data_IF_965099041392
#
_entry.id   IF_965099041392
#
_cell.length_a   1.000
_cell.length_b   1.000
_cell.length_c   1.000
_cell.angle_alpha   90.00
_cell.angle_beta   90.00
_cell.angle_gamma   90.00
#
_symmetry.space_group_name_H-M   'P 1'
#
loop_
_entity.id
_entity.type
_entity.pdbx_description
1 polymer ?
#
# COMPACT_ATOMS: atom_id res chain seq x y z
N UNK A 1 -39.22 -20.11 -14.85
CA UNK A 1 -39.17 -18.46 -14.56
C UNK A 1 -37.87 -18.08 -15.03
N UNK A 2 -38.26 -18.36 -16.47
CA UNK A 2 -37.02 -17.24 -17.45
C UNK A 2 -36.69 -15.72 -16.95
N UNK A 3 -34.92 -15.89 -16.39
CA UNK A 3 -34.84 -14.23 -16.26
C UNK A 3 -34.62 -14.09 -17.20
N UNK A 4 -35.48 -12.47 -17.45
CA UNK A 4 -35.70 -11.54 -18.78
C UNK A 4 -33.72 -11.43 -19.34
N UNK A 5 -33.91 -11.95 -20.61
CA UNK A 5 -32.63 -12.06 -20.67
C UNK A 5 -32.32 -10.77 -21.84
N UNK A 6 -33.86 -10.17 -22.34
CA UNK A 6 -33.61 -8.67 -22.72
C UNK A 6 -33.14 -7.64 -21.50
N UNK A 7 -33.37 -7.79 -20.48
CA UNK A 7 -32.74 -6.69 -19.15
C UNK A 7 -31.25 -6.82 -19.38
N UNK A 8 -30.88 -8.27 -18.70
CA UNK A 8 -29.65 -8.63 -19.15
C UNK A 8 -28.85 -7.61 -20.26
N UNK A 9 -29.50 -8.07 -21.04
CA UNK A 9 -29.17 -7.18 -22.91
C UNK A 9 -28.79 -5.71 -22.84
N UNK A 10 -30.17 -5.49 -21.95
CA UNK A 10 -30.10 -3.49 -21.76
C UNK A 10 -29.26 -3.02 -20.88
N UNK A 11 -28.92 -3.79 -19.86
CA UNK A 11 -27.61 -3.27 -18.79
C UNK A 11 -26.45 -3.70 -19.52
N UNK A 12 -26.25 -4.35 -20.47
CA UNK A 12 -24.94 -4.78 -21.29
C UNK A 12 -24.66 -3.55 -22.52
N UNK A 13 -26.28 -3.29 -22.80
CA UNK A 13 -25.99 -1.84 -23.73
C UNK A 13 -25.65 -0.90 -23.00
N UNK A 14 -26.54 -0.84 -21.92
CA UNK A 14 -25.80 1.12 -21.23
C UNK A 14 -24.62 0.84 -21.04
N UNK A 15 -23.67 -0.29 -20.41
CA UNK A 15 -22.61 -0.72 -20.09
C UNK A 15 -21.51 -0.06 -21.24
N UNK A 16 -22.29 -0.63 -22.22
CA UNK A 16 -21.69 -0.44 -24.00
C UNK A 16 -21.72 1.05 -24.37
N UNK A 17 -22.55 1.69 -24.21
CA UNK A 17 -23.05 3.19 -24.00
C UNK A 17 -22.02 3.75 -23.08
N UNK A 18 -21.64 3.24 -21.99
CA UNK A 18 -20.94 4.13 -21.28
C UNK A 18 -19.71 3.95 -21.51
N UNK A 19 -18.97 2.50 -21.93
CA UNK A 19 -17.81 3.18 -22.77
C UNK A 19 -17.44 3.74 -23.74
N UNK A 20 -18.39 4.65 -24.77
CA UNK A 20 -17.96 5.19 -25.60
C UNK A 20 -17.51 6.72 -24.65
N UNK A 21 -18.21 6.72 -23.58
CA UNK A 21 -18.03 8.45 -22.74
C UNK A 21 -16.63 8.19 -22.00
N UNK A 22 -16.31 6.95 -22.04
CA UNK A 22 -14.88 7.14 -21.65
C UNK A 22 -13.69 7.44 -22.43
N UNK A 23 -12.96 8.55 -22.24
CA UNK A 23 -12.14 8.60 -23.01
C UNK A 23 -10.56 7.39 -22.65
N UNK A 24 -10.44 6.82 -23.42
CA UNK A 24 -9.67 5.32 -24.39
C UNK A 24 -10.32 4.55 -23.56
N UNK A 25 -10.82 3.42 -25.11
CA UNK A 25 -11.07 2.22 -25.19
C UNK A 25 -10.06 1.30 -24.92
N UNK A 26 -8.75 2.02 -25.48
CA UNK A 26 -7.43 1.03 -25.62
C UNK A 26 -7.41 0.80 -23.68
N UNK A 27 -7.13 1.46 -23.21
CA UNK A 27 -6.99 1.04 -21.88
C UNK A 27 -7.91 0.42 -20.97
N UNK A 28 -8.77 -0.03 -21.24
CA UNK A 28 -9.91 -0.41 -20.80
C UNK A 28 -9.44 -2.20 -21.61
N UNK A 29 -9.44 -2.14 -22.66
CA UNK A 29 -9.20 -3.70 -23.31
C UNK A 29 -7.43 -3.94 -22.88
N UNK A 30 -6.68 -3.21 -22.86
CA UNK A 30 -4.85 -3.29 -22.01
C UNK A 30 -5.16 -3.97 -20.63
N UNK A 31 -6.62 -3.25 -19.97
CA UNK A 31 -7.21 -3.60 -18.62
C UNK A 31 -7.91 -4.97 -18.46
N UNK A 32 -8.56 -4.94 -19.70
CA UNK A 32 -9.58 -6.39 -19.69
C UNK A 32 -8.83 -7.61 -19.66
N UNK A 33 -7.13 -7.51 -20.65
CA UNK A 33 -6.54 -8.57 -20.79
C UNK A 33 -5.24 -9.12 -19.94
N UNK A 34 -6.03 -8.35 -18.65
CA UNK A 34 -5.00 -8.32 -17.56
C UNK A 34 -5.61 -8.79 -16.60
N UNK A 35 -6.88 -8.25 -16.17
CA UNK A 35 -7.81 -8.55 -14.79
C UNK A 35 -8.90 -9.46 -14.71
N UNK A 36 -9.21 -10.49 -13.59
CA UNK A 36 -10.79 -10.85 -13.76
C UNK A 36 -11.93 -9.28 -13.79
N UNK A 37 -13.19 -10.05 -14.45
CA UNK A 37 -14.52 -9.14 -14.26
C UNK A 37 -14.66 -8.69 -12.96
N UNK A 38 -14.46 -9.48 -11.52
CA UNK A 38 -14.45 -8.69 -10.76
C UNK A 38 -13.78 -7.29 -10.35
N UNK A 39 -12.67 -7.29 -11.01
CA UNK A 39 -11.57 -6.62 -10.48
C UNK A 39 -12.41 -5.20 -11.32
N UNK A 40 -12.40 -5.70 -12.56
CA UNK A 40 -13.07 -4.57 -13.42
C UNK A 40 -14.35 -3.84 -13.38
N UNK A 41 -15.43 -4.63 -12.41
CA UNK A 41 -16.18 -3.84 -11.58
C UNK A 41 -16.00 -3.37 -10.36
N UNK A 42 -15.14 -3.88 -10.19
CA UNK A 42 -14.46 -3.04 -8.52
C UNK A 42 -14.07 -1.71 -9.35
N UNK A 43 -13.49 -1.43 -10.12
CA UNK A 43 -12.82 -0.28 -10.99
C UNK A 43 -13.97 0.60 -11.38
N UNK A 44 -14.66 -0.06 -12.27
CA UNK A 44 -15.57 0.35 -12.46
C UNK A 44 -16.70 1.01 -11.56
N UNK A 45 -16.75 0.85 -10.09
CA UNK A 45 -17.94 1.31 -9.11
C UNK A 45 -16.59 2.51 -8.56
N UNK A 46 -15.41 2.51 -8.45
CA UNK A 46 -14.75 3.30 -8.05
C UNK A 46 -14.25 4.97 -8.64
N UNK A 47 -14.64 4.42 -10.10
CA UNK A 47 -15.18 5.77 -11.07
C UNK A 47 -15.93 6.21 -11.15
N UNK A 48 -17.46 5.27 -11.18
CA UNK A 48 -18.41 5.98 -10.84
C UNK A 48 -18.77 6.74 -9.86
N UNK A 49 -18.47 5.92 -8.48
CA UNK A 49 -18.55 7.06 -6.88
C UNK A 49 -17.65 8.73 -7.43
N UNK A 50 -16.76 8.73 -7.62
CA UNK A 50 -15.86 9.46 -8.19
C UNK A 50 -14.51 9.55 -7.44
N UNK A 51 -14.10 8.61 -6.91
CA UNK A 51 -12.66 8.38 -6.40
C UNK A 51 -11.33 8.26 -7.26
N UNK A 52 -11.68 7.97 -8.24
CA UNK A 52 -11.12 7.71 -9.86
C UNK A 52 -11.91 8.44 -10.87
N UNK A 53 -11.21 9.67 -11.55
CA UNK A 53 -11.40 10.05 -13.13
C UNK A 53 -10.96 9.62 -14.01
N UNK A 54 -9.66 9.61 -14.22
CA UNK A 54 -9.49 9.28 -15.26
C UNK A 54 -7.79 8.25 -14.79
N UNK A 55 -7.87 7.05 -15.50
CA UNK A 55 -6.70 6.10 -15.10
C UNK A 55 -5.83 5.86 -16.09
N UNK A 56 -4.48 6.09 -15.66
CA UNK A 56 -3.45 6.06 -16.86
C UNK A 56 -2.29 5.05 -16.78
N UNK A 57 -1.74 4.81 -17.24
CA UNK A 57 -0.44 3.27 -17.48
C UNK A 57 -0.14 2.96 -16.14
N UNK A 58 0.21 1.86 -15.70
CA UNK A 58 1.01 0.72 -14.45
C UNK A 58 2.41 1.91 -14.56
N UNK A 59 2.24 1.96 -13.53
CA UNK A 59 3.59 2.76 -12.80
C UNK A 59 4.59 1.68 -12.46
N UNK A 60 3.94 0.70 -11.84
CA UNK A 60 5.09 -0.22 -11.48
C UNK A 60 4.26 -1.66 -11.30
N UNK A 61 5.05 -2.85 -11.85
CA UNK A 61 4.41 -4.14 -11.92
C UNK A 61 4.94 -5.03 -11.29
N UNK A 62 4.62 -5.07 -10.35
CA UNK A 62 5.22 -6.42 -9.24
C UNK A 62 4.21 -7.75 -9.53
N UNK A 63 4.91 -8.69 -8.78
CA UNK A 63 4.18 -10.27 -9.09
C UNK A 63 3.25 -10.60 -8.12
N UNK A 64 3.03 -9.40 -6.84
CA UNK A 64 1.64 -9.88 -6.02
C UNK A 64 0.72 -8.18 -6.38
N UNK A 65 1.30 -7.28 -6.79
CA UNK A 65 0.45 -6.40 -7.49
C UNK A 65 1.02 -5.44 -8.31
N UNK A 66 0.01 -4.75 -9.24
CA UNK A 66 0.35 -3.57 -10.19
C UNK A 66 -0.26 -2.43 -9.44
N UNK A 67 0.90 -1.45 -9.64
CA UNK A 67 0.21 0.00 -8.93
C UNK A 67 0.01 0.90 -10.96
N UNK A 68 -1.25 1.67 -10.61
CA UNK A 68 -1.00 2.50 -11.52
C UNK A 68 -1.47 3.82 -11.66
N UNK A 69 -1.10 4.64 -12.12
CA UNK A 69 -1.63 6.19 -12.15
C UNK A 69 -2.95 6.51 -12.31
N UNK A 70 -3.34 7.45 -11.36
CA UNK A 70 -4.49 7.69 -11.78
C UNK A 70 -4.90 9.27 -11.11
N UNK A 71 -5.80 9.64 -11.52
CA UNK A 71 -6.60 11.18 -11.02
C UNK A 71 -7.48 11.48 -10.74
N UNK A 72 -8.32 11.98 -9.46
CA UNK A 72 -9.50 11.86 -9.14
C UNK A 72 -10.24 13.75 -9.86
N UNK A 73 -11.36 13.48 -9.56
CA UNK A 73 -12.02 14.91 -10.31
C UNK A 73 -11.30 16.30 -9.68
N UNK A 74 -10.26 16.38 -9.25
CA UNK A 74 -9.93 17.90 -8.68
C UNK A 74 -8.90 17.94 -9.18
N UNK A 75 -7.88 16.43 -9.91
CA UNK A 75 -6.49 16.68 -10.16
C UNK A 75 -5.57 16.16 -9.27
N UNK A 76 -6.27 15.60 -8.40
CA UNK A 76 -5.24 15.36 -7.31
C UNK A 76 -5.12 13.88 -7.73
N UNK A 77 -3.32 13.73 -8.14
CA UNK A 77 -2.67 12.21 -8.23
C UNK A 77 -3.06 11.06 -7.63
N UNK A 78 -3.16 10.06 -8.27
CA UNK A 78 -3.63 8.91 -7.26
C UNK A 78 -2.79 7.54 -7.47
N UNK A 79 -2.37 6.94 -6.96
CA UNK A 79 -1.60 5.63 -6.58
C UNK A 79 -3.33 4.37 -6.84
N UNK A 80 -3.44 3.61 -7.58
CA UNK A 80 -4.35 2.68 -7.44
C UNK A 80 -3.06 1.21 -7.65
N UNK A 81 -3.36 1.05 -6.34
CA UNK A 81 -2.53 -0.52 -6.05
C UNK A 81 -3.77 -1.83 -5.90
N UNK A 82 -3.72 -2.66 -7.19
CA UNK A 82 -4.72 -3.63 -7.61
C UNK A 82 -3.66 -4.89 -7.07
N UNK A 83 -3.94 -5.60 -6.61
CA UNK A 83 -3.25 -6.86 -5.86
C UNK A 83 -4.23 -7.89 -6.79
N UNK A 84 -2.82 -9.01 -7.59
CA UNK A 84 -2.71 -10.02 -7.96
C UNK A 84 -3.42 -11.02 -7.58
N UNK A 85 -3.86 -12.31 -8.13
CA UNK A 85 -3.92 -13.32 -7.73
C UNK A 85 -2.63 -14.28 -7.49
N UNK A 86 -2.09 -14.52 -6.29
CA UNK A 86 -1.22 -14.93 -5.48
C UNK A 86 -1.06 -16.49 -5.93
N UNK A 87 0.12 -16.37 -6.13
CA UNK A 87 0.67 -18.31 -6.21
C UNK A 87 0.61 -18.86 -4.35
N UNK A 88 0.70 -20.19 -3.93
CA UNK A 88 0.73 -20.29 -2.95
C UNK A 88 1.52 -20.25 -1.80
N UNK A 89 2.68 -19.53 -2.58
CA UNK A 89 3.88 -18.99 -1.46
C UNK A 89 3.32 -17.45 -1.12
N UNK A 90 3.17 -17.05 -1.81
CA UNK A 90 2.98 -15.42 -0.92
C UNK A 90 1.38 -15.41 -0.22
N UNK A 91 0.68 -16.62 -0.54
CA UNK A 91 -0.73 -16.37 0.19
C UNK A 91 -0.37 -17.04 1.66
N UNK A 92 0.80 -17.84 1.49
CA UNK A 92 1.75 -18.42 3.12
C UNK A 92 2.01 -17.10 3.88
N UNK A 93 2.90 -16.53 2.98
CA UNK A 93 3.68 -15.19 3.30
C UNK A 93 2.61 -14.41 4.11
N UNK A 94 1.67 -13.62 2.73
CA UNK A 94 0.41 -12.71 3.91
C UNK A 94 -0.04 -13.68 5.32
N UNK A 95 -0.66 -15.08 5.13
CA UNK A 95 -1.38 -15.37 6.14
C UNK A 95 -0.38 -15.22 7.20
N UNK A 96 1.10 -15.10 7.38
CA UNK A 96 2.09 -15.43 8.67
C UNK A 96 1.88 -13.60 9.09
N UNK A 97 1.25 -13.44 8.67
CA UNK A 97 1.12 -11.33 9.30
C UNK A 97 -0.14 -10.99 9.10
N UNK A 98 -1.35 -12.32 9.05
CA UNK A 98 -2.43 -12.34 9.14
C UNK A 98 -3.19 -12.82 10.08
N UNK A 99 -2.21 -13.75 10.58
CA UNK A 99 -3.08 -14.78 11.74
C UNK A 99 -2.10 -14.30 12.81
N UNK A 100 -2.98 -14.05 13.72
CA UNK A 100 -1.94 -13.39 15.15
C UNK A 100 -2.61 -12.18 15.13
N UNK A 101 -3.47 -11.01 14.12
CA UNK A 101 -3.57 -9.91 13.88
C UNK A 101 -5.11 -9.73 14.37
N UNK A 102 -5.33 -9.28 15.74
CA UNK A 102 -6.85 -9.56 16.41
C UNK A 102 -7.88 -8.91 15.27
N UNK A 103 -7.33 -7.66 14.50
CA UNK A 103 -8.25 -6.85 14.24
C UNK A 103 -8.53 -7.36 12.91
N UNK A 104 -8.01 -8.98 12.38
CA UNK A 104 -8.37 -9.28 10.75
C UNK A 104 -8.76 -10.58 11.20
N UNK A 105 -9.77 -10.90 10.49
CA UNK A 105 -10.33 -12.50 10.55
C UNK A 105 -10.30 -12.94 8.77
N UNK A 106 -10.07 -14.03 8.43
CA UNK A 106 -10.01 -14.83 7.57
C UNK A 106 -11.27 -15.84 7.62
N UNK A 107 -12.06 -15.58 6.69
CA UNK A 107 -13.35 -16.33 7.24
C UNK A 107 -13.42 -17.90 6.29
N UNK A 108 -12.31 -17.60 5.17
CA UNK A 108 -12.48 -19.09 4.21
C UNK A 108 -11.20 -18.75 3.61
N UNK A 109 -10.95 -19.69 3.18
CA UNK A 109 -9.27 -20.57 2.67
C UNK A 109 -9.63 -19.90 1.16
N UNK A 110 -9.86 -19.21 0.22
CA UNK A 110 -10.28 -19.30 -0.49
C UNK A 110 -9.41 -17.86 -1.07
N UNK A 111 -8.07 -18.04 -1.95
CA UNK A 111 -7.09 -16.95 -2.55
C UNK A 111 -7.76 -15.47 -2.25
N UNK A 112 -9.01 -15.01 -3.09
CA UNK A 112 -9.55 -14.20 -2.81
C UNK A 112 -9.66 -13.43 -1.84
N UNK A 113 -10.78 -13.98 -0.91
CA UNK A 113 -11.18 -13.67 0.15
C UNK A 113 -9.63 -12.95 1.37
N UNK A 114 -8.72 -13.92 1.02
CA UNK A 114 -7.58 -13.15 1.76
C UNK A 114 -6.95 -12.53 1.30
N UNK A 115 -6.61 -11.98 -0.27
CA UNK A 115 -6.61 -10.62 -0.84
C UNK A 115 -7.15 -9.73 -0.32
N UNK A 116 -8.91 -9.85 -0.43
CA UNK A 116 -9.28 -8.91 -0.03
C UNK A 116 -9.61 -8.44 1.28
N UNK A 117 -8.99 -9.14 2.66
CA UNK A 117 -8.68 -9.20 4.33
C UNK A 117 -7.17 -8.38 3.65
N UNK A 118 -5.87 -9.03 3.26
CA UNK A 118 -4.81 -7.98 2.77
C UNK A 118 -4.74 -6.59 2.57
N UNK A 119 -5.96 -6.49 1.71
CA UNK A 119 -6.06 -5.07 1.14
C UNK A 119 -6.38 -4.41 1.79
N UNK A 120 -7.42 -4.35 2.88
CA UNK A 120 -8.09 -3.97 4.07
C UNK A 120 -7.16 -3.78 5.21
N UNK A 121 -6.26 -4.64 5.20
CA UNK A 121 -5.06 -4.25 6.36
C UNK A 121 -4.22 -2.83 5.84
N UNK A 122 -3.90 -3.42 4.82
CA UNK A 122 -2.78 -2.55 4.44
C UNK A 122 -3.37 -0.96 4.37
N UNK A 123 -5.15 -0.58 4.31
CA UNK A 123 -5.28 0.52 4.01
C UNK A 123 -5.43 0.93 5.19
N UNK A 124 -6.07 -0.20 6.42
CA UNK A 124 -6.29 0.31 7.90
C UNK A 124 -4.84 0.94 8.62
N UNK A 125 -3.48 -0.18 8.17
CA UNK A 125 -2.47 0.23 8.30
C UNK A 125 -1.87 1.20 8.05
N UNK A 126 -2.15 2.19 6.66
CA UNK A 126 -1.69 3.23 6.25
C UNK A 126 -2.51 4.07 6.83
N UNK A 127 -3.79 3.94 7.31
CA UNK A 127 -5.12 5.09 7.94
C UNK A 127 -4.07 5.46 9.45
N UNK A 128 -3.94 4.47 10.28
CA UNK A 128 -3.35 4.36 11.67
C UNK A 128 -2.32 5.51 11.44
N UNK A 129 -1.17 4.55 10.57
CA UNK A 129 -0.08 5.70 10.41
C UNK A 129 -0.08 7.33 10.04
N UNK A 130 -0.78 7.18 8.88
CA UNK A 130 -1.32 8.71 8.06
C UNK A 130 -1.64 9.60 9.51
N UNK A 131 -2.71 9.05 10.38
CA UNK A 131 -3.55 9.37 11.87
C UNK A 131 -2.34 9.57 13.08
N UNK A 132 -1.25 9.42 13.08
CA UNK A 132 -0.31 9.41 13.82
C UNK A 132 0.92 11.08 13.28
N UNK A 133 1.02 11.00 12.27
CA UNK A 133 1.45 11.83 11.54
C UNK A 133 2.76 11.44 10.85
N UNK A 134 2.49 10.11 10.61
CA UNK A 134 3.87 9.48 9.89
C UNK A 134 3.55 9.69 8.60
N UNK A 135 4.46 10.17 7.66
CA UNK A 135 4.07 10.60 5.89
C UNK A 135 4.68 8.97 5.74
N UNK A 136 2.93 8.90 5.05
CA UNK A 136 2.48 7.90 4.14
C UNK A 136 1.94 8.07 3.13
N UNK A 137 1.90 6.98 1.88
CA UNK A 137 0.23 7.74 0.59
C UNK A 137 -0.81 7.99 1.68
N UNK A 138 -1.38 9.12 1.48
CA UNK A 138 -2.75 8.67 1.80
C UNK A 138 -3.67 7.91 1.78
N UNK A 139 -4.29 7.38 2.52
CA UNK A 139 -5.43 6.05 1.65
C UNK A 139 -6.52 6.46 1.64
N UNK A 140 -7.19 6.69 0.48
CA UNK A 140 -8.70 7.24 0.25
C UNK A 140 -9.51 6.09 -0.11
N UNK A 141 -9.40 4.71 -0.53
CA UNK A 141 -10.44 4.00 -0.34
C UNK A 141 -9.71 2.69 -0.37
N UNK A 142 -10.46 1.21 0.01
CA UNK A 142 -10.29 0.57 -0.73
C UNK A 142 -11.45 -0.67 -0.97
N UNK A 143 -11.60 -1.19 -2.00
CA UNK A 143 -12.52 -2.14 -2.79
C UNK A 143 -11.99 -3.20 -3.14
N UNK A 144 -12.43 -4.44 -2.18
CA UNK A 144 -12.34 -5.85 -2.54
C UNK A 144 -10.22 -5.82 -2.51
N UNK A 145 -10.43 -6.27 -3.90
CA UNK A 145 -8.76 -6.32 -4.42
C UNK A 145 -7.77 -4.68 -4.42
N UNK A 146 -8.25 -3.93 -4.57
CA UNK A 146 -8.12 -2.10 -5.29
C UNK A 146 -7.83 -1.77 -4.15
N UNK A 147 -6.91 -0.94 -3.54
CA UNK A 147 -6.75 0.14 -2.69
C UNK A 147 -6.23 1.24 -3.60
N UNK A 148 -6.66 2.87 -3.12
CA UNK A 148 -6.30 3.81 -3.69
C UNK A 148 -5.96 4.34 -2.65
N UNK A 149 -5.09 5.27 -2.97
CA UNK A 149 -3.85 6.11 -2.21
C UNK A 149 -3.93 7.10 -2.91
N UNK A 150 -3.09 8.33 -2.45
CA UNK A 150 -2.16 9.24 -2.50
C UNK A 150 -0.92 8.80 -3.68
N UNK A 151 -0.85 9.43 -4.59
CA UNK A 151 0.85 9.12 -5.88
C UNK A 151 1.78 9.86 -4.78
N UNK A 152 2.96 9.53 -5.00
CA UNK A 152 4.09 10.04 -4.27
C UNK A 152 4.86 9.79 -5.26
N UNK A 153 5.02 11.10 -6.09
CA UNK A 153 5.83 11.66 -7.44
C UNK A 153 5.15 12.60 -7.60
N UNK A 154 5.30 12.70 -8.49
CA UNK A 154 5.03 14.32 -9.62
C UNK A 154 4.28 14.44 -11.02
N UNK A 155 3.50 14.05 -11.62
CA UNK A 155 2.98 14.06 -13.10
C UNK A 155 3.22 12.69 -13.41
N UNK A 156 2.95 11.62 -12.79
CA UNK A 156 2.40 10.19 -13.05
C UNK A 156 4.01 9.57 -12.74
N UNK A 157 5.30 10.62 -12.35
CA UNK A 157 6.59 9.85 -12.38
C UNK A 157 6.47 9.84 -10.55
N UNK A 158 6.93 8.35 -10.03
CA UNK A 158 7.16 7.99 -8.75
C UNK A 158 8.64 8.67 -8.15
N UNK A 159 8.74 9.03 -7.08
CA UNK A 159 9.57 9.38 -6.45
C UNK A 159 10.43 7.84 -5.86
N UNK A 160 11.62 8.28 -5.77
CA UNK A 160 12.49 7.22 -5.79
C UNK A 160 13.08 6.53 -4.87
N UNK A 161 13.22 5.57 -4.60
CA UNK A 161 13.41 5.05 -3.20
C UNK A 161 15.10 5.30 -2.63
N UNK A 162 14.78 4.92 -1.57
CA UNK A 162 16.20 5.58 -0.57
C UNK A 162 17.02 4.60 -0.93
N UNK A 163 17.06 3.30 -1.80
CA UNK A 163 17.88 2.58 -2.39
C UNK A 163 18.54 3.17 -3.61
N UNK A 164 18.12 3.55 -4.40
CA UNK A 164 18.22 4.00 -5.39
C UNK A 164 18.82 5.77 -5.70
N UNK A 165 17.92 6.66 -5.18
CA UNK A 165 18.30 8.06 -4.23
C UNK A 165 18.48 8.44 -3.03
N UNK A 166 19.93 8.59 -2.51
CA UNK A 166 20.52 9.11 -1.28
C UNK A 166 19.76 10.55 -0.73
N UNK A 167 19.33 10.99 0.07
CA UNK A 167 18.54 12.29 0.45
C UNK A 167 19.86 13.12 0.13
N UNK A 168 19.84 14.36 0.65
CA UNK A 168 20.98 15.76 0.52
C UNK A 168 21.63 15.71 2.23
N UNK A 169 20.08 15.56 2.97
CA UNK A 169 20.68 15.15 4.34
C UNK A 169 20.06 14.24 4.93
N UNK A 170 21.23 13.66 4.70
CA UNK A 170 21.20 12.14 5.27
C UNK A 170 20.68 12.02 6.82
N UNK A 171 21.25 12.75 7.34
CA UNK A 171 21.84 12.89 9.12
C UNK A 171 19.61 12.97 9.55
N UNK A 172 19.14 14.19 8.90
CA UNK A 172 17.91 14.97 9.40
C UNK A 172 16.89 13.65 8.93
N UNK A 173 17.20 13.07 7.71
CA UNK A 173 16.56 12.44 7.14
C UNK A 173 16.37 11.12 8.11
N UNK A 174 17.34 10.40 8.22
CA UNK A 174 17.49 9.44 9.47
C UNK A 174 16.54 9.60 10.62
N UNK A 175 17.05 11.12 11.47
CA UNK A 175 16.38 11.53 12.31
C UNK A 175 14.77 11.43 12.20
N UNK A 176 14.16 11.79 11.12
CA UNK A 176 12.61 12.08 11.10
C UNK A 176 12.11 10.61 10.40
N UNK A 177 13.15 9.68 10.37
CA UNK A 177 12.53 8.25 9.85
C UNK A 177 12.50 7.14 10.69
N UNK A 178 13.40 7.69 12.29
CA UNK A 178 13.26 6.97 13.36
C UNK A 178 12.23 7.82 14.13
N UNK A 179 11.57 9.06 14.47
CA UNK A 179 10.87 9.87 14.59
C UNK A 179 9.25 8.89 14.14
N UNK A 180 9.27 8.81 12.98
CA UNK A 180 8.01 7.88 12.03
C UNK A 180 8.28 6.43 12.77
N UNK A 181 9.36 5.84 12.99
CA UNK A 181 9.15 4.10 13.77
C UNK A 181 8.65 4.54 15.09
N UNK A 182 9.32 5.73 15.90
CA UNK A 182 8.76 5.83 17.09
C UNK A 182 7.35 5.69 17.24
N UNK A 183 6.62 6.76 16.07
CA UNK A 183 5.34 7.06 16.03
C UNK A 183 4.42 6.19 15.61
N UNK A 184 4.58 5.15 14.78
CA UNK A 184 4.42 4.08 14.88
C UNK A 184 4.16 2.70 15.56
N UNK A 185 5.17 2.98 16.74
CA UNK A 185 4.81 1.96 17.52
C UNK A 185 4.47 2.85 18.62
N UNK A 186 4.48 3.87 19.41
CA UNK A 186 4.38 4.43 20.69
C UNK A 186 2.47 5.04 20.03
N UNK A 187 2.46 5.84 19.39
CA UNK A 187 1.07 6.09 18.98
C UNK A 187 -0.28 5.19 18.22
N UNK A 188 0.73 4.50 16.89
CA UNK A 188 -0.22 3.75 16.13
C UNK A 188 -0.12 2.50 16.68
N UNK A 189 0.66 2.19 17.66
CA UNK A 189 0.69 0.33 18.06
C UNK A 189 0.94 -0.14 16.67
N UNK A 190 1.57 0.23 15.96
CA UNK A 190 2.25 -0.69 15.11
C UNK A 190 3.86 -1.17 14.64
N UNK A 191 4.24 -2.36 14.40
CA UNK A 191 5.60 -2.55 13.47
C UNK A 191 5.24 -2.31 12.13
N UNK A 192 6.06 -1.55 11.54
CA UNK A 192 6.24 -2.04 9.56
C UNK A 192 6.22 -3.36 9.18
N UNK A 193 7.15 -4.30 9.47
CA UNK A 193 7.50 -5.74 9.45
C UNK A 193 7.80 -5.54 8.24
N UNK A 194 8.55 -5.01 7.53
CA UNK A 194 9.18 -4.70 6.55
C UNK A 194 10.13 -3.47 6.21
N UNK A 195 10.62 -3.12 6.94
CA UNK A 195 11.01 -2.13 7.08
C UNK A 195 12.66 -2.03 6.26
N UNK A 196 12.95 -1.37 5.38
CA UNK A 196 13.98 -1.10 4.52
C UNK A 196 14.46 0.13 3.43
N UNK A 197 15.30 0.10 2.83
CA UNK A 197 15.86 1.19 1.80
C UNK A 197 14.52 1.04 0.36
N UNK A 198 14.34 -0.51 0.44
CA UNK A 198 13.22 -0.71 -1.08
C UNK A 198 11.79 -0.04 -0.41
N UNK A 199 11.21 -0.04 0.87
CA UNK A 199 10.09 0.41 1.31
C UNK A 199 10.49 2.29 2.17
N UNK A 200 10.97 2.51 1.41
CA UNK A 200 11.30 4.32 1.67
C UNK A 200 11.33 4.42 0.47
N UNK A 201 10.31 5.68 0.11
CA UNK A 201 10.46 7.04 -0.87
C UNK A 201 11.18 7.82 -0.62
N UNK A 202 11.45 8.58 -1.67
CA UNK A 202 12.63 9.80 -0.85
C UNK A 202 11.62 10.94 -1.45
N UNK A 203 10.77 11.64 -1.43
CA UNK A 203 10.26 12.74 -1.35
C UNK A 203 10.13 14.25 -1.13
N UNK A 204 10.74 15.38 -2.33
CA UNK A 204 11.68 16.76 -1.29
C UNK A 204 12.23 16.59 0.01
N UNK A 205 13.46 15.39 -0.11
CA UNK A 205 14.06 15.47 0.71
C UNK A 205 14.00 14.59 2.46
N UNK A 206 12.67 14.17 2.35
CA UNK A 206 11.43 13.61 3.17
C UNK A 206 11.45 11.78 3.41
N UNK A 207 11.18 11.31 3.94
CA UNK A 207 11.22 10.01 4.09
C UNK A 207 9.47 9.84 3.90
N UNK A 208 9.06 9.04 3.18
CA UNK A 208 7.68 8.69 2.88
C UNK A 208 7.38 6.70 2.59
N UNK A 209 7.43 6.17 4.07
CA UNK A 209 7.01 4.87 4.47
C UNK A 209 6.02 4.38 3.35
N UNK A 210 6.07 3.12 2.67
CA UNK A 210 5.25 2.46 1.84
C UNK A 210 5.15 1.10 2.52
N UNK A 211 4.10 0.21 1.57
CA UNK A 211 3.77 -1.30 1.75
C UNK A 211 3.88 -1.68 3.16
N UNK A 212 2.01 -1.29 4.03
CA UNK A 212 2.15 -1.36 5.04
C UNK A 212 1.34 -2.88 5.14
N UNK A 213 1.08 -3.24 4.25
CA UNK A 213 1.02 -5.22 4.11
C UNK A 213 1.31 -5.68 5.23
N UNK A 214 2.31 -5.67 5.24
CA UNK A 214 3.22 -6.69 6.22
C UNK A 214 3.00 -6.29 7.80
N UNK A 215 2.73 -4.85 7.87
CA UNK A 215 2.31 -4.15 9.68
C UNK A 215 1.66 -4.97 10.44
N UNK A 216 2.09 -5.26 11.91
CA UNK A 216 1.36 -5.66 12.20
C UNK A 216 1.05 -4.76 13.67
N UNK A 217 -0.45 -5.20 14.46
CA UNK A 217 -0.50 -4.57 15.74
C UNK A 217 0.71 -5.49 16.89
N UNK A 218 1.27 -4.64 17.82
CA UNK A 218 2.32 -4.71 18.63
C UNK A 218 1.70 -5.79 19.56
N UNK A 219 0.30 -6.55 19.66
CA UNK A 219 -0.30 -7.77 20.36
C UNK A 219 0.13 -9.03 19.60
N UNK A 220 0.77 -8.98 18.47
CA UNK A 220 1.00 -9.76 16.91
C UNK A 220 1.61 -10.73 17.81
N UNK A 221 2.11 -11.89 17.89
CA UNK A 221 3.29 -12.86 18.43
C UNK A 221 4.68 -12.22 17.95
N UNK A 222 4.76 -12.36 16.87
CA UNK A 222 5.85 -11.56 15.58
C UNK A 222 6.40 -10.18 16.14
N UNK A 223 5.61 -9.46 16.74
CA UNK A 223 5.50 -8.04 16.73
C UNK A 223 7.34 -6.95 17.37
N UNK A 224 7.48 -8.36 18.31
CA UNK A 224 8.70 -7.40 18.73
C UNK A 224 10.29 -8.33 17.49
N UNK A 225 10.30 -8.89 17.34
CA UNK A 225 11.30 -9.98 16.33
C UNK A 225 11.24 -8.82 15.34
N UNK A 226 9.73 -8.50 14.65
CA UNK A 226 9.67 -7.62 13.17
C UNK A 226 10.06 -6.28 13.78
N UNK A 227 10.23 -6.00 14.69
CA UNK A 227 10.67 -4.53 15.09
C UNK A 227 12.30 -4.67 15.09
N UNK A 228 12.41 -5.60 15.99
CA UNK A 228 14.17 -5.78 15.82
C UNK A 228 14.78 -5.83 14.52
N UNK A 229 14.21 -6.37 13.75
CA UNK A 229 14.36 -6.56 12.32
C UNK A 229 14.48 -5.10 11.47
N UNK A 230 13.18 -4.71 11.51
CA UNK A 230 12.99 -3.26 11.20
C UNK A 230 14.13 -2.23 11.09
N UNK A 231 14.43 -2.31 12.53
CA UNK A 231 15.69 -0.92 13.30
C UNK A 231 17.08 -1.29 12.83
N UNK A 232 16.89 -2.80 12.80
CA UNK A 232 18.32 -3.82 12.46
C UNK A 232 18.83 -3.32 11.17
N UNK A 233 17.93 -3.44 10.15
CA UNK A 233 18.11 -3.03 8.79
C UNK A 233 17.91 -1.36 8.14
N UNK A 234 17.53 -0.34 9.02
CA UNK A 234 17.81 0.70 9.15
C UNK A 234 18.81 1.01 9.19
N UNK A 235 19.38 0.18 10.54
CA UNK A 235 21.10 0.97 11.32
C UNK A 235 22.25 0.71 10.31
N UNK A 236 22.14 -0.78 10.16
CA UNK A 236 22.63 -1.00 8.97
C UNK A 236 22.86 -0.36 7.53
N UNK A 237 21.56 -0.01 6.86
CA UNK A 237 21.79 0.89 5.70
C UNK A 237 22.22 2.19 5.55
N UNK A 238 22.04 2.69 7.13
CA UNK A 238 22.85 3.97 7.53
C UNK A 238 23.89 4.29 7.71
N UNK A 239 24.50 3.23 8.48
CA UNK A 239 26.04 3.28 8.99
C UNK A 239 26.59 3.09 7.67
N UNK A 240 26.32 2.15 7.06
CA UNK A 240 26.84 2.20 5.73
C UNK A 240 27.12 2.90 4.58
N UNK A 241 26.40 4.07 4.86
CA UNK A 241 26.23 5.35 3.87
C UNK A 241 26.99 6.38 5.05
N UNK A 242 27.04 6.79 5.37
CA UNK A 242 28.52 6.87 7.08
C UNK A 242 27.72 7.65 7.62
N UNK A 243 26.39 7.27 8.25
CA UNK A 243 25.33 7.70 9.38
C UNK A 243 26.63 7.46 11.07
N UNK A 244 26.48 8.25 11.69
CA UNK A 244 26.31 7.72 13.29
C UNK A 244 25.31 7.66 13.87
N UNK A 245 25.36 6.18 13.28
CA UNK A 245 24.30 5.49 14.22
C UNK A 245 23.88 5.01 15.73
N UNK A 246 22.96 5.12 16.60
CA UNK A 246 23.23 4.41 17.49
C UNK A 246 23.34 2.91 17.88
N UNK A 247 23.68 2.03 18.70
CA UNK A 247 23.48 0.72 18.42
C UNK A 247 21.91 0.16 19.03
N UNK A 248 22.06 -0.91 18.01
CA UNK A 248 20.59 -1.56 18.05
C UNK A 248 19.62 -1.52 19.58
N UNK A 249 20.20 -1.64 20.32
CA UNK A 249 19.56 -1.59 22.24
C UNK A 249 19.20 -0.03 22.69
N UNK A 250 20.39 0.83 21.91
CA UNK A 250 19.64 2.37 21.81
C UNK A 250 18.76 2.99 21.40
N UNK A 251 18.63 2.57 20.18
CA UNK A 251 17.42 2.61 19.06
C UNK A 251 16.43 2.03 19.07
N UNK A 252 16.24 0.35 19.84
CA UNK A 252 14.67 -0.13 20.53
C UNK A 252 14.21 1.02 22.11
N UNK A 253 15.23 1.28 22.34
CA UNK A 253 14.68 1.59 23.80
C UNK A 253 14.04 2.73 23.44
N UNK A 254 14.80 3.61 22.65
CA UNK A 254 14.30 5.50 22.23
C UNK A 254 12.71 5.16 21.84
N UNK A 255 13.10 3.93 19.96
CA UNK A 255 11.80 3.94 19.89
C UNK A 255 10.21 3.01 20.40
N UNK A 256 10.71 2.64 21.91
CA UNK A 256 9.84 1.99 22.30
C UNK A 256 9.47 3.05 23.89
N UNK A 257 10.14 3.48 23.13
CA UNK A 257 9.25 5.07 24.65
C UNK A 257 9.82 4.62 26.30
N UNK A 258 11.31 3.97 26.40
CA UNK A 258 11.76 3.22 27.72
C UNK A 258 12.50 4.84 27.90
N UNK A 259 12.14 5.48 28.46
CA UNK A 259 13.09 6.70 29.31
C UNK A 259 14.10 5.85 29.83
N UNK A 260 15.34 6.27 29.97
CA UNK A 260 16.70 5.93 30.61
C UNK A 260 16.31 6.74 31.83
#
# INVERSE_FOLDING_TARGET
MSWDIDRVKDELHKIDLRRKKIKDSEFFETVEEVFDYSTLMILYDLINNGFIDVMYGVVNSGKEARIYFARDRNGLDLAVKIYLTSTSEFRKGMLTYIIGDPRFKVSSRKTRDIIYVWARKEYSNLSKAYGVGVRVPKPITVKGNVLVMEFIGVDGVPAPLLKDYIPLNVDSFFNVLMDYVRKLYVDARLVHGDLSEYNIMVFNDSPVLIDFGQAVDLSHPMAEELLVRDINNLLEFFSDIGVDTPDLEEALSWVKGVKR
#
